data_IF_997430374507
#
_entry.id   IF_997430374507
#
_cell.length_a   1.000
_cell.length_b   1.000
_cell.length_c   1.000
_cell.angle_alpha   90.00
_cell.angle_beta   90.00
_cell.angle_gamma   90.00
#
_symmetry.space_group_name_H-M   'P 1'
#
loop_
_entity.id
_entity.type
_entity.pdbx_description
1 polymer ?
#
# COMPACT_ATOMS: atom_id res chain seq x y z
N UNK A 1 14.00 33.41 4.13
CA UNK A 1 14.36 32.19 3.48
C UNK A 1 12.98 31.68 2.24
N UNK A 2 13.67 32.19 1.06
CA UNK A 2 13.07 31.77 0.07
C UNK A 2 12.25 30.68 -0.39
N UNK A 3 11.18 30.28 -1.20
CA UNK A 3 10.58 29.48 -1.01
C UNK A 3 11.30 28.18 -1.54
N UNK A 4 11.57 26.90 -0.68
CA UNK A 4 12.56 26.05 -0.76
C UNK A 4 11.77 25.05 -2.13
N UNK A 5 12.65 25.02 -3.40
CA UNK A 5 12.41 23.89 -4.76
C UNK A 5 11.30 22.95 -4.28
N UNK A 6 10.29 22.42 -4.76
CA UNK A 6 9.85 20.85 -4.49
C UNK A 6 11.10 19.82 -4.76
N UNK A 7 12.04 20.11 -5.45
CA UNK A 7 12.87 18.88 -5.73
C UNK A 7 13.55 18.90 -3.96
N UNK A 8 13.83 20.16 -3.18
CA UNK A 8 14.65 20.34 -2.09
C UNK A 8 14.08 19.73 -1.27
N UNK A 9 12.91 20.31 -1.16
CA UNK A 9 12.30 19.67 -0.11
C UNK A 9 11.76 18.11 0.06
N UNK A 10 11.97 17.89 -1.34
CA UNK A 10 11.81 16.39 -1.52
C UNK A 10 12.73 15.63 -1.35
N UNK A 11 14.40 15.66 -1.36
CA UNK A 11 15.24 15.25 -0.91
C UNK A 11 15.25 15.17 0.68
N UNK A 12 14.98 16.66 1.30
CA UNK A 12 15.06 16.79 2.80
C UNK A 12 14.11 16.09 2.98
N UNK A 13 13.10 15.68 3.03
CA UNK A 13 11.65 15.08 3.34
C UNK A 13 12.48 13.56 3.72
N UNK A 14 13.11 13.00 2.25
CA UNK A 14 13.51 11.42 1.90
C UNK A 14 14.23 11.35 3.07
N UNK A 15 15.39 12.23 3.11
CA UNK A 15 16.73 12.00 4.36
C UNK A 15 16.13 11.95 6.14
N UNK A 16 15.44 12.85 5.92
CA UNK A 16 14.42 12.65 7.19
C UNK A 16 13.62 11.65 7.23
N UNK A 17 12.88 10.62 6.56
CA UNK A 17 12.20 10.07 6.31
C UNK A 17 13.26 8.52 6.54
N UNK A 18 13.96 8.70 6.24
CA UNK A 18 15.27 7.56 6.05
C UNK A 18 15.84 7.50 7.38
N UNK A 19 16.28 8.71 8.10
CA UNK A 19 16.50 9.05 9.33
C UNK A 19 15.84 8.22 10.66
N UNK A 20 14.75 8.75 9.89
CA UNK A 20 13.58 7.77 11.79
C UNK A 20 12.78 6.54 11.47
N UNK A 21 13.54 5.88 10.00
CA UNK A 21 13.12 4.97 10.01
C UNK A 21 13.45 3.61 10.73
N UNK A 22 13.04 2.91 11.94
CA UNK A 22 13.08 1.81 12.79
C UNK A 22 13.37 0.60 12.07
N UNK A 23 13.09 0.39 10.63
CA UNK A 23 13.63 -1.11 9.62
C UNK A 23 15.13 -0.95 9.50
N UNK A 24 16.11 0.20 9.20
CA UNK A 24 16.83 0.90 9.09
C UNK A 24 17.90 0.93 10.57
N UNK A 25 17.17 0.83 11.50
CA UNK A 25 17.83 0.60 12.88
C UNK A 25 19.37 -0.49 13.48
N UNK A 26 19.00 -1.16 12.85
CA UNK A 26 19.97 -2.35 13.33
C UNK A 26 19.59 -2.60 12.30
N UNK A 27 21.02 -3.94 12.01
CA UNK A 27 21.73 -4.47 10.42
C UNK A 27 20.16 -5.93 11.13
N UNK A 28 20.00 -6.13 12.84
CA UNK A 28 19.32 -7.09 12.40
C UNK A 28 17.37 -7.13 12.26
N UNK A 29 17.07 -5.57 12.59
CA UNK A 29 15.89 -5.40 12.16
C UNK A 29 16.10 -5.47 10.79
N UNK A 30 16.69 -4.71 10.12
CA UNK A 30 16.86 -4.81 8.59
C UNK A 30 16.82 -6.36 7.57
N UNK A 31 17.49 -7.49 8.50
CA UNK A 31 17.43 -8.87 7.67
C UNK A 31 16.34 -9.01 8.17
N UNK A 32 15.74 -9.71 9.34
CA UNK A 32 14.67 -10.04 9.63
C UNK A 32 13.05 -9.25 9.04
N UNK A 33 13.42 -7.98 8.87
CA UNK A 33 12.26 -7.54 7.78
C UNK A 33 12.35 -8.19 6.68
N UNK A 34 13.47 -7.73 6.13
CA UNK A 34 13.64 -8.04 4.48
C UNK A 34 14.02 -9.87 3.79
N UNK A 35 13.81 -10.52 4.61
CA UNK A 35 14.10 -11.68 4.67
C UNK A 35 13.38 -12.74 5.13
N UNK A 36 13.23 -12.26 6.58
CA UNK A 36 12.80 -13.74 7.36
C UNK A 36 10.90 -13.23 6.83
N UNK A 37 10.90 -12.22 7.10
CA UNK A 37 9.24 -12.06 7.23
C UNK A 37 8.96 -12.29 5.52
N UNK A 38 9.03 -11.78 4.41
CA UNK A 38 8.71 -12.60 3.04
C UNK A 38 9.20 -14.23 3.39
N UNK A 39 10.19 -14.74 3.62
CA UNK A 39 10.53 -16.12 3.45
C UNK A 39 8.82 -17.12 4.15
N UNK A 40 8.56 -16.19 5.67
CA UNK A 40 7.44 -16.79 6.11
C UNK A 40 6.45 -16.21 5.10
N UNK A 41 5.76 -15.00 4.81
CA UNK A 41 4.55 -15.34 3.81
C UNK A 41 4.99 -16.23 3.23
N UNK A 42 5.93 -16.67 1.98
CA UNK A 42 6.36 -17.44 1.35
C UNK A 42 5.56 -18.96 1.43
N UNK A 43 6.13 -19.23 2.41
CA UNK A 43 6.00 -20.62 3.07
C UNK A 43 4.38 -20.74 3.79
N UNK A 44 3.96 -19.69 4.08
CA UNK A 44 2.46 -19.77 4.75
C UNK A 44 1.67 -19.96 3.19
N UNK A 45 2.23 -19.44 2.03
CA UNK A 45 1.04 -19.43 1.02
C UNK A 45 1.63 -20.41 0.51
N UNK A 46 2.38 -21.11 0.22
CA UNK A 46 3.03 -22.37 -0.07
C UNK A 46 2.37 -23.46 0.61
N UNK A 47 2.24 -23.57 1.79
CA UNK A 47 1.36 -24.61 2.89
C UNK A 47 0.23 -24.74 2.50
N UNK A 48 -0.67 -23.17 2.28
CA UNK A 48 -1.72 -23.42 1.94
C UNK A 48 -2.23 -23.41 0.49
N UNK A 49 -0.97 -23.69 -0.15
CA UNK A 49 -1.19 -23.93 -1.85
C UNK A 49 -1.23 -25.40 -2.16
N UNK A 50 -0.33 -25.51 -1.13
CA UNK A 50 0.08 -27.61 -1.61
C UNK A 50 -0.62 -28.48 -1.12
N UNK A 51 -1.94 -28.28 -0.65
CA UNK A 51 -3.51 -28.55 -0.41
C UNK A 51 -4.31 -29.40 -1.14
N UNK A 52 -3.62 -27.67 -2.89
CA UNK A 52 -5.14 -27.65 -3.55
C UNK A 52 -4.86 -27.72 -5.46
N UNK A 53 -4.05 -28.78 -5.12
CA UNK A 53 -3.33 -28.99 -7.31
C UNK A 53 -4.00 -28.37 -8.07
N UNK A 54 -4.59 -27.07 -7.95
CA UNK A 54 -5.27 -26.42 -8.82
C UNK A 54 -4.31 -25.43 -9.52
N UNK A 55 -4.74 -24.98 -10.79
CA UNK A 55 -4.38 -23.97 -11.28
C UNK A 55 -5.13 -22.43 -10.76
N UNK A 56 -5.86 -22.69 -10.36
CA UNK A 56 -6.37 -21.62 -9.48
C UNK A 56 -5.42 -20.66 -8.27
N UNK A 57 -4.82 -21.65 -7.47
CA UNK A 57 -3.66 -21.59 -6.73
C UNK A 57 -2.67 -20.70 -6.80
N UNK A 58 -2.08 -21.26 -7.99
CA UNK A 58 -1.05 -20.41 -8.38
C UNK A 58 -1.10 -18.87 -8.78
N UNK A 59 -2.24 -18.37 -9.39
CA UNK A 59 -3.11 -17.29 -9.74
C UNK A 59 -2.97 -16.68 -8.48
N UNK A 60 -3.75 -17.39 -7.34
CA UNK A 60 -3.95 -17.15 -5.88
C UNK A 60 -2.44 -16.37 -5.26
N UNK A 61 -1.77 -17.27 -5.25
CA UNK A 61 -0.46 -16.51 -4.86
C UNK A 61 0.50 -15.32 -5.40
N UNK A 62 0.33 -15.58 -6.96
CA UNK A 62 0.42 -13.90 -7.53
C UNK A 62 0.02 -13.01 -6.58
N UNK A 63 -1.29 -13.56 -6.88
CA UNK A 63 -2.36 -11.80 -6.65
C UNK A 63 -2.05 -11.41 -5.31
N UNK A 64 -1.96 -12.59 -4.00
CA UNK A 64 -1.68 -12.53 -3.02
C UNK A 64 -0.67 -11.23 -2.64
N UNK A 65 0.66 -11.90 -3.05
CA UNK A 65 1.67 -11.18 -2.97
C UNK A 65 1.65 -9.40 -3.72
N UNK A 66 1.01 -9.39 -4.56
CA UNK A 66 0.81 -8.58 -5.00
C UNK A 66 -0.16 -7.27 -4.17
N UNK A 67 -1.27 -8.07 -3.58
CA UNK A 67 -2.00 -7.00 -2.61
C UNK A 67 -1.07 -7.17 -1.08
N UNK A 68 -0.03 -8.08 -0.69
CA UNK A 68 0.56 -7.73 0.61
C UNK A 68 1.49 -6.50 0.09
N UNK A 69 1.97 -6.26 -0.85
CA UNK A 69 3.00 -5.25 -1.68
C UNK A 69 2.00 -3.70 -1.04
N UNK A 70 1.03 -3.84 -1.92
CA UNK A 70 -0.15 -2.83 -1.54
C UNK A 70 -0.20 -2.34 -0.07
N UNK A 71 -0.99 -3.47 0.45
CA UNK A 71 -0.68 -3.32 1.91
C UNK A 71 0.38 -2.87 2.80
N UNK A 72 1.46 -3.40 2.27
CA UNK A 72 2.84 -3.18 2.87
C UNK A 72 3.34 -1.24 2.72
N UNK A 73 3.46 -1.04 1.59
CA UNK A 73 2.91 0.35 0.96
C UNK A 73 2.30 1.57 1.99
N UNK A 74 0.90 1.08 1.80
CA UNK A 74 -0.01 1.93 2.24
C UNK A 74 0.33 1.33 3.61
N UNK A 75 0.63 0.72 4.35
CA UNK A 75 1.06 0.88 6.30
C UNK A 75 2.03 1.24 6.23
N UNK A 76 3.78 1.37 5.45
CA UNK A 76 4.73 1.85 6.25
C UNK A 76 4.21 3.30 5.67
N UNK A 77 3.34 3.90 4.84
CA UNK A 77 3.17 5.03 4.75
C UNK A 77 2.47 5.67 5.92
N UNK A 78 1.49 5.18 6.04
CA UNK A 78 0.06 5.81 7.20
C UNK A 78 1.64 5.71 8.80
N UNK A 79 2.47 4.93 9.06
CA UNK A 79 3.46 4.83 10.30
C UNK A 79 3.88 5.75 10.06
N UNK A 80 4.75 5.99 9.00
CA UNK A 80 5.54 7.43 8.69
C UNK A 80 4.84 8.72 9.24
N UNK A 81 3.59 9.08 8.57
CA UNK A 81 2.26 10.08 9.23
C UNK A 81 2.20 10.02 10.60
N UNK A 82 2.08 8.99 11.29
CA UNK A 82 1.51 8.83 12.26
C UNK A 82 2.79 9.30 13.61
N UNK A 83 4.02 8.55 13.08
CA UNK A 83 5.16 8.65 13.52
C UNK A 83 5.57 10.41 13.48
N UNK A 84 5.46 11.09 12.13
CA UNK A 84 5.77 12.39 12.06
C UNK A 84 4.79 13.63 13.22
N UNK A 85 3.57 13.05 13.07
CA UNK A 85 2.44 13.14 13.80
C UNK A 85 3.04 14.08 15.21
N UNK A 86 3.71 12.51 15.73
CA UNK A 86 3.96 12.32 17.36
C UNK A 86 4.94 13.04 17.38
N UNK A 87 5.80 13.65 16.33
CA UNK A 87 6.78 14.07 16.33
C UNK A 87 6.64 15.96 16.26
N UNK A 88 5.48 15.94 16.19
CA UNK A 88 4.79 17.57 15.77
C UNK A 88 5.91 17.60 14.15
N UNK A 89 6.40 16.99 13.41
CA UNK A 89 6.69 17.37 12.23
C UNK A 89 5.84 17.41 11.11
N UNK A 90 4.85 16.66 11.25
CA UNK A 90 3.37 16.69 10.31
C UNK A 90 2.78 17.87 10.28
N UNK A 91 2.45 18.74 11.42
CA UNK A 91 1.74 20.33 12.03
C UNK A 91 2.76 21.02 11.22
N UNK A 92 4.17 21.10 11.25
CA UNK A 92 5.34 22.18 10.94
C UNK A 92 4.69 22.15 9.75
N UNK A 93 5.15 21.15 9.19
CA UNK A 93 4.98 21.29 7.30
C UNK A 93 3.80 21.36 7.23
N UNK A 94 2.78 21.27 7.00
CA UNK A 94 1.19 21.71 6.71
C UNK A 94 0.75 22.65 7.50
N UNK A 95 1.36 23.70 8.37
CA UNK A 95 1.36 25.19 8.70
C UNK A 95 1.68 26.27 7.22
N UNK A 96 2.01 25.75 6.65
CA UNK A 96 3.09 26.58 5.88
C UNK A 96 2.28 26.07 4.48
N UNK A 97 1.71 24.98 4.15
CA UNK A 97 0.93 24.66 2.93
C UNK A 97 0.03 23.66 3.98
N UNK A 98 -1.79 23.74 3.19
CA UNK A 98 -2.84 22.71 3.45
C UNK A 98 -1.97 21.35 2.86
N UNK A 99 -1.61 20.95 2.57
CA UNK A 99 -1.24 19.91 1.41
C UNK A 99 0.24 20.02 0.71
N UNK A 100 1.28 19.48 1.21
CA UNK A 100 2.18 19.14 0.46
C UNK A 100 2.41 18.07 -0.64
N UNK A 101 2.41 17.97 -1.76
CA UNK A 101 2.54 16.80 -2.50
C UNK A 101 4.40 16.00 -2.14
N UNK A 102 4.96 17.35 -2.24
CA UNK A 102 6.74 16.84 -1.96
C UNK A 102 6.59 15.77 -0.58
N UNK A 103 5.79 16.36 0.33
CA UNK A 103 6.11 15.40 1.68
C UNK A 103 5.27 13.83 1.55
N UNK A 104 3.97 14.10 0.97
CA UNK A 104 3.56 12.44 0.96
C UNK A 104 4.18 12.05 -0.28
N UNK A 105 5.04 12.26 -0.90
CA UNK A 105 6.14 11.35 -2.39
C UNK A 105 7.39 11.32 -1.30
N UNK A 106 7.57 12.09 -0.09
CA UNK A 106 8.99 11.54 0.68
C UNK A 106 8.61 10.25 1.82
N UNK A 107 7.35 10.80 2.17
CA UNK A 107 6.69 9.77 3.16
C UNK A 107 6.65 8.53 1.97
N UNK A 108 6.26 8.33 0.84
CA UNK A 108 6.22 7.18 0.10
C UNK A 108 7.42 6.47 -0.29
N UNK A 109 8.76 7.05 -0.23
CA UNK A 109 10.33 6.72 -0.79
C UNK A 109 10.50 5.18 -0.07
N UNK A 110 10.71 4.93 1.15
CA UNK A 110 11.08 3.88 2.15
C UNK A 110 10.42 3.32 2.43
N UNK A 111 8.96 3.09 2.29
CA UNK A 111 7.91 1.90 2.25
C UNK A 111 7.89 1.21 1.02
N UNK A 112 7.85 2.64 -0.17
CA UNK A 112 8.00 1.83 -1.52
C UNK A 112 9.33 0.84 -1.90
N UNK A 113 10.66 1.36 -1.33
CA UNK A 113 11.93 0.52 -0.97
C UNK A 113 11.59 -0.72 -1.04
N UNK A 114 11.35 -0.38 0.71
CA UNK A 114 11.25 -2.00 1.48
C UNK A 114 10.20 -2.75 0.84
N UNK A 115 8.82 -2.41 0.35
CA UNK A 115 8.00 -3.64 -0.18
C UNK A 115 8.36 -4.00 -1.19
N UNK A 116 8.88 -3.05 -2.26
CA UNK A 116 9.38 -3.82 -3.01
C UNK A 116 10.09 -4.81 -3.27
N UNK A 117 11.03 -4.71 -2.67
CA UNK A 117 12.33 -5.50 -2.20
C UNK A 117 11.59 -6.66 -1.76
N UNK A 118 10.52 -6.71 -0.71
CA UNK A 118 10.00 -8.43 0.12
C UNK A 118 9.05 -8.50 -1.10
N UNK A 119 8.18 -8.14 -2.00
CA UNK A 119 7.54 -8.45 -2.87
C UNK A 119 8.14 -8.83 -3.65
N UNK A 120 9.58 -8.53 -4.20
CA UNK A 120 10.25 -9.18 -5.70
C UNK A 120 10.98 -10.76 -5.19
N UNK A 121 10.87 -10.71 -3.59
CA UNK A 121 11.46 -11.63 -3.10
C UNK A 121 10.10 -12.85 -3.15
N UNK A 122 9.22 -12.54 -2.66
CA UNK A 122 7.82 -12.89 -2.61
C UNK A 122 7.63 -13.81 -4.27
N UNK A 123 7.22 -12.78 -5.31
CA UNK A 123 7.25 -13.49 -6.49
C UNK A 123 8.25 -14.12 -7.27
N UNK A 124 9.38 -14.06 -7.07
CA UNK A 124 10.40 -15.46 -7.22
C UNK A 124 10.01 -16.58 -6.37
N UNK A 125 9.87 -16.41 -5.44
CA UNK A 125 9.49 -17.55 -4.45
C UNK A 125 8.20 -18.17 -4.86
N UNK A 126 7.22 -17.64 -5.52
CA UNK A 126 6.21 -17.87 -6.21
C UNK A 126 6.53 -18.92 -7.30
N UNK A 127 7.37 -18.27 -7.78
CA UNK A 127 7.53 -19.19 -9.17
C UNK A 127 8.81 -19.41 -9.55
N UNK A 128 9.80 -19.64 -8.08
CA UNK A 128 11.13 -21.16 -8.31
C UNK A 128 10.05 -22.12 -7.35
N UNK A 129 9.33 -22.00 -6.85
CA UNK A 129 8.54 -23.22 -6.52
C UNK A 129 7.43 -23.75 -7.41
N UNK A 130 6.70 -22.80 -8.01
CA UNK A 130 6.10 -23.29 -9.11
C UNK A 130 6.59 -23.35 -10.42
N UNK A 131 8.23 -23.73 -10.49
CA UNK A 131 8.47 -24.62 -11.37
C UNK A 131 8.60 -25.68 -12.12
N UNK A 132 7.76 -25.39 -13.87
CA UNK A 132 7.69 -26.72 -14.47
C UNK A 132 5.93 -26.92 -14.49
N UNK A 133 5.21 -25.97 -13.79
CA UNK A 133 4.06 -26.11 -13.81
C UNK A 133 3.42 -25.17 -14.72
N UNK A 134 2.18 -25.36 -15.40
CA UNK A 134 1.26 -24.81 -16.34
C UNK A 134 0.14 -23.80 -15.45
N UNK A 135 0.47 -22.71 -16.48
CA UNK A 135 -0.73 -21.70 -16.37
C UNK A 135 0.03 -20.03 -15.58
N UNK A 136 1.50 -20.30 -15.40
CA UNK A 136 2.07 -19.12 -15.06
C UNK A 136 1.86 -17.78 -16.09
N UNK A 137 1.49 -16.53 -15.52
CA UNK A 137 1.11 -15.30 -15.93
C UNK A 137 2.49 -14.76 -16.45
N UNK A 138 2.18 -13.98 -18.10
CA UNK A 138 3.28 -13.70 -18.46
C UNK A 138 4.20 -12.54 -17.76
N UNK A 139 5.37 -12.31 -17.99
CA UNK A 139 6.11 -11.72 -17.27
C UNK A 139 5.84 -9.85 -17.41
N UNK A 140 5.63 -10.25 -18.63
CA UNK A 140 4.89 -8.44 -18.63
C UNK A 140 3.53 -8.32 -17.87
N UNK A 141 2.84 -9.29 -18.26
CA UNK A 141 1.43 -8.69 -16.58
C UNK A 141 1.86 -8.87 -15.55
N UNK A 142 2.85 -9.56 -14.96
CA UNK A 142 3.33 -9.68 -13.58
C UNK A 142 3.86 -8.55 -13.30
N UNK A 143 4.95 -7.42 -14.51
CA UNK A 143 5.24 -6.17 -14.22
C UNK A 143 4.37 -5.37 -14.04
N UNK A 144 3.26 -5.60 -15.30
CA UNK A 144 2.13 -4.60 -14.74
C UNK A 144 1.48 -4.71 -14.00
N UNK A 145 0.66 -5.73 -13.22
CA UNK A 145 0.40 -6.22 -11.97
C UNK A 145 0.93 -5.23 -11.12
N UNK A 146 2.32 -5.86 -10.64
CA UNK A 146 3.67 -5.02 -9.82
C UNK A 146 3.57 -3.87 -9.72
N UNK A 147 3.55 -2.92 -11.13
CA UNK A 147 3.14 -1.41 -11.49
C UNK A 147 2.26 -0.75 -10.72
N UNK A 148 0.87 -1.64 -11.49
CA UNK A 148 -0.49 -1.15 -10.76
C UNK A 148 -0.48 -0.83 -9.15
N UNK A 149 -0.33 -2.51 -8.38
CA UNK A 149 -0.51 -2.81 -6.84
C UNK A 149 0.91 -1.53 -6.89
N UNK A 150 1.78 -0.74 -7.03
CA UNK A 150 3.09 -0.40 -6.52
C UNK A 150 2.09 1.31 -6.50
N UNK A 151 1.11 2.10 -7.71
CA UNK A 151 0.44 2.87 -7.70
C UNK A 151 -0.86 3.35 -6.69
N UNK A 152 -1.19 1.67 -6.70
CA UNK A 152 -2.79 1.87 -6.10
C UNK A 152 -2.22 2.24 -4.52
N UNK A 153 -1.09 1.47 -3.94
CA UNK A 153 -0.41 1.17 -2.43
C UNK A 153 0.10 2.79 -2.32
N UNK A 154 0.49 3.32 -2.97
CA UNK A 154 0.75 4.83 -2.59
C UNK A 154 -0.45 5.38 -2.48
N UNK A 155 -1.31 5.41 -3.66
CA UNK A 155 -2.55 6.40 -3.48
C UNK A 155 -3.35 5.97 -2.23
N UNK A 156 -3.58 4.68 -1.90
CA UNK A 156 -4.67 4.72 -0.87
C UNK A 156 -3.79 4.71 0.73
N UNK A 157 -2.08 4.57 0.30
CA UNK A 157 -1.26 4.88 1.53
C UNK A 157 -1.52 6.81 1.93
N UNK A 158 -1.71 7.46 0.77
CA UNK A 158 -2.41 9.00 1.08
C UNK A 158 -3.74 9.03 1.98
N UNK A 159 -4.66 8.11 0.97
CA UNK A 159 -6.04 7.98 1.65
C UNK A 159 -6.19 7.49 2.83
N UNK A 160 -5.25 6.44 3.31
CA UNK A 160 -5.67 5.63 4.70
C UNK A 160 -4.89 6.98 5.44
N UNK A 161 -3.26 7.65 5.19
CA UNK A 161 -3.05 8.17 6.37
C UNK A 161 -4.12 9.81 6.16
N UNK A 162 -4.50 10.08 5.49
CA UNK A 162 -5.38 11.60 5.76
C UNK A 162 -6.67 10.91 6.84
N UNK A 163 -7.48 10.14 6.77
CA UNK A 163 -8.12 9.31 7.25
C UNK A 163 -7.51 9.58 8.91
N UNK A 164 -6.22 9.05 8.97
CA UNK A 164 -5.97 8.48 10.25
C UNK A 164 -5.17 9.97 11.08
N UNK A 165 -5.21 11.16 10.43
CA UNK A 165 -4.71 12.71 10.45
C UNK A 165 -5.79 13.00 11.82
N UNK A 166 -7.11 13.01 11.39
CA UNK A 166 -8.12 13.55 12.85
C UNK A 166 -8.85 12.70 13.51
N UNK A 167 -8.18 10.81 13.50
CA UNK A 167 -8.48 10.52 14.73
C UNK A 167 -7.33 10.23 15.40
N UNK A 168 -8.41 9.77 16.58
CA UNK A 168 -7.03 9.33 17.86
C UNK A 168 -5.87 7.92 17.52
N UNK A 169 -6.62 7.15 16.68
CA UNK A 169 -5.76 6.02 16.15
C UNK A 169 -5.10 6.40 14.95
N UNK A 170 -3.91 6.39 14.43
CA UNK A 170 -3.68 7.18 13.12
C UNK A 170 -3.35 6.04 12.36
N UNK A 171 -3.44 4.47 12.70
CA UNK A 171 -3.19 3.44 11.92
C UNK A 171 -5.06 3.21 11.47
N UNK A 172 -5.84 3.70 11.96
CA UNK A 172 -7.20 2.78 11.88
C UNK A 172 -7.59 2.67 10.01
N UNK A 173 -6.79 3.63 9.25
CA UNK A 173 -6.91 3.50 8.12
C UNK A 173 -6.57 2.51 7.08
N UNK A 174 -4.81 2.51 7.63
CA UNK A 174 -4.44 1.10 7.31
C UNK A 174 -4.83 -0.27 8.13
N UNK A 175 -5.02 -0.25 9.08
CA UNK A 175 -5.76 -1.59 9.35
C UNK A 175 -7.26 -1.96 8.43
N UNK A 176 -7.73 -0.70 8.27
CA UNK A 176 -8.64 -1.11 7.56
C UNK A 176 -8.82 -1.87 6.11
N UNK A 177 -7.43 -1.10 5.52
CA UNK A 177 -7.02 -1.67 4.16
C UNK A 177 -6.38 -2.99 4.49
N UNK A 178 -5.70 -3.44 5.34
CA UNK A 178 -5.06 -4.60 5.36
C UNK A 178 -6.35 -5.57 5.69
N UNK A 179 -6.89 -5.22 6.29
CA UNK A 179 -8.05 -5.87 6.66
C UNK A 179 -9.12 -6.65 5.61
N UNK A 180 -9.71 -5.15 4.89
CA UNK A 180 -10.38 -5.65 3.68
C UNK A 180 -10.15 -5.70 2.41
N UNK A 181 -8.95 -4.94 2.44
CA UNK A 181 -8.28 -5.33 0.67
C UNK A 181 -7.95 -6.95 0.06
N UNK A 182 -7.46 -7.69 0.99
CA UNK A 182 -7.44 -8.96 0.80
C UNK A 182 -8.86 -10.01 0.53
N UNK A 183 -10.07 -9.29 1.53
CA UNK A 183 -10.89 -9.51 1.12
C UNK A 183 -11.73 -9.30 -0.30
N UNK A 184 -11.78 -8.01 -0.19
CA UNK A 184 -12.47 -7.17 -1.22
C UNK A 184 -11.93 -7.37 -2.43
N UNK A 185 -10.71 -7.76 -2.73
CA UNK A 185 -10.27 -7.99 -4.11
C UNK A 185 -9.96 -9.86 -4.45
N UNK A 186 -11.01 -10.01 -3.83
CA UNK A 186 -11.08 -12.04 -4.15
C UNK A 186 -9.89 -12.51 -4.00
N UNK A 187 -8.81 -12.20 -2.99
CA UNK A 187 -7.59 -13.23 -2.87
C UNK A 187 -8.12 -14.76 -2.19
N UNK A 188 -8.44 -14.18 -1.00
CA UNK A 188 -9.15 -15.27 -0.37
C UNK A 188 -10.00 -16.62 -1.05
N UNK A 189 -11.35 -15.70 -1.50
CA UNK A 189 -12.35 -16.74 -1.81
C UNK A 189 -12.53 -15.63 -3.25
N UNK A 190 -12.45 -16.20 -4.59
CA UNK A 190 -13.15 -15.66 -5.78
C UNK A 190 -14.25 -14.97 -5.84
N UNK A 191 -14.28 -14.12 -6.49
CA UNK A 191 -15.61 -12.62 -6.21
C UNK A 191 -16.96 -13.74 -7.19
N UNK A 192 -16.72 -14.38 -7.80
CA UNK A 192 -17.89 -15.39 -8.21
C UNK A 192 -18.33 -16.53 -7.02
N UNK A 193 -17.97 -16.54 -6.33
CA UNK A 193 -18.38 -17.16 -5.11
C UNK A 193 -19.50 -15.94 -3.53
N UNK A 194 -19.36 -15.08 -4.16
CA UNK A 194 -19.79 -13.18 -3.06
C UNK A 194 -21.10 -13.44 -3.45
N UNK A 195 -21.76 -12.80 -2.53
CA UNK A 195 -23.00 -12.58 -2.23
C UNK A 195 -22.74 -11.24 -3.34
N UNK A 196 -24.18 -10.84 -3.67
CA UNK A 196 -23.94 -9.40 -4.63
C UNK A 196 -24.06 -8.43 -4.04
N UNK A 197 -24.51 -8.13 -2.81
CA UNK A 197 -23.99 -6.88 -1.79
C UNK A 197 -22.26 -6.98 -1.54
N UNK A 198 -21.29 -8.09 -1.25
CA UNK A 198 -20.10 -8.11 -1.21
C UNK A 198 -19.69 -7.56 -2.13
N UNK A 199 -19.95 -7.96 -3.34
CA UNK A 199 -19.62 -7.49 -4.68
C UNK A 199 -19.52 -6.32 -5.03
N UNK A 200 -20.27 -5.31 -4.90
CA UNK A 200 -20.87 -3.90 -4.85
C UNK A 200 -19.53 -3.38 -3.90
N UNK A 201 -19.19 -3.73 -3.20
CA UNK A 201 -18.18 -3.21 -2.07
C UNK A 201 -16.89 -3.38 -2.89
N UNK A 202 -16.42 -4.51 -3.70
CA UNK A 202 -15.04 -5.14 -4.35
C UNK A 202 -15.26 -3.85 -5.72
N UNK A 203 -16.39 -3.24 -6.08
CA UNK A 203 -16.17 -2.03 -7.09
C UNK A 203 -15.51 -0.94 -6.51
N UNK A 204 -15.38 -0.76 -5.13
CA UNK A 204 -15.25 0.43 -5.06
C UNK A 204 -13.58 0.12 -4.22
N UNK A 205 -13.34 -1.10 -4.05
CA UNK A 205 -11.75 -1.35 -3.86
C UNK A 205 -10.67 -1.52 -5.08
N UNK A 206 -9.37 -0.53 -5.08
CA UNK A 206 -8.87 -0.88 -6.08
C UNK A 206 -8.12 -2.45 -6.10
N UNK A 207 -7.40 -2.58 -7.59
CA UNK A 207 -7.15 -3.76 -7.79
C UNK A 207 -7.89 -5.20 -7.91
N UNK A 208 -9.28 -4.79 -7.66
CA UNK A 208 -10.50 -5.98 -7.36
C UNK A 208 -10.54 -6.79 -8.68
N UNK A 209 -10.35 -5.64 -10.03
CA UNK A 209 -11.14 -5.73 -11.08
C UNK A 209 -9.72 -6.45 -12.16
N UNK A 210 -8.63 -5.99 -11.91
CA UNK A 210 -7.64 -6.10 -12.47
C UNK A 210 -6.93 -7.87 -12.49
N UNK A 211 -7.07 -8.30 -11.04
CA UNK A 211 -6.80 -9.38 -10.33
C UNK A 211 -7.82 -10.45 -10.32
N UNK A 212 -8.59 -10.08 -10.97
CA UNK A 212 -10.08 -10.91 -11.60
C UNK A 212 -10.30 -11.46 -12.75
N UNK A 213 -9.28 -10.80 -13.64
CA UNK A 213 -9.39 -11.36 -15.31
C UNK A 213 -8.61 -12.76 -15.16
N UNK A 214 -8.82 -13.24 -16.24
CA UNK A 214 -8.49 -14.90 -16.46
C UNK A 214 -7.37 -14.33 -17.03
N UNK A 215 -6.46 -15.73 -16.30
CA UNK A 215 -4.98 -15.73 -16.95
C UNK A 215 -4.18 -14.46 -16.03
N UNK A 216 -5.17 -13.46 -15.52
CA UNK A 216 -3.53 -11.81 -15.17
C UNK A 216 -3.67 -11.57 -15.63
N UNK A 217 -4.27 -11.52 -16.98
CA UNK A 217 -3.59 -10.66 -18.27
C UNK A 217 -4.42 -9.14 -18.16
N UNK A 218 -3.83 -7.68 -18.39
CA UNK A 218 -4.20 -6.78 -18.06
C UNK A 218 -4.96 -6.20 -19.34
N UNK A 219 -6.19 -5.92 -19.01
CA UNK A 219 -6.81 -5.03 -19.59
C UNK A 219 -6.91 -3.58 -19.69
N UNK A 220 -6.42 -2.98 -20.85
CA UNK A 220 -6.66 -1.17 -20.30
C UNK A 220 -8.11 -1.05 -19.32
N UNK A 221 -9.39 -1.51 -19.75
CA UNK A 221 -10.43 -0.99 -19.12
C UNK A 221 -10.21 -1.15 -17.51
N UNK A 222 -9.68 -2.58 -16.97
CA UNK A 222 -9.71 -2.91 -15.51
C UNK A 222 -8.33 -1.68 -14.99
N UNK A 223 -7.70 -1.52 -15.42
CA UNK A 223 -5.96 -0.82 -14.71
C UNK A 223 -6.46 0.73 -14.82
N UNK A 224 -7.42 1.26 -15.70
CA UNK A 224 -7.65 2.61 -15.70
C UNK A 224 -8.97 2.57 -14.63
N UNK A 225 -9.95 1.95 -14.77
CA UNK A 225 -11.13 1.59 -13.62
C UNK A 225 -10.64 1.44 -12.10
N UNK A 226 -9.34 0.66 -11.88
CA UNK A 226 -8.77 0.41 -10.43
C UNK A 226 -7.64 1.62 -10.31
N UNK A 227 -7.11 2.27 -11.07
CA UNK A 227 -6.66 3.45 -11.09
C UNK A 227 -7.47 4.70 -10.39
N UNK A 228 -8.49 5.09 -11.18
CA UNK A 228 -9.46 5.85 -10.77
C UNK A 228 -9.88 5.29 -9.42
N UNK A 229 -10.27 4.62 -8.93
CA UNK A 229 -10.82 3.93 -7.51
C UNK A 229 -9.66 4.43 -6.28
N UNK A 230 -8.42 4.46 -6.80
CA UNK A 230 -7.03 4.54 -5.66
C UNK A 230 -7.00 5.23 -6.23
N UNK A 231 -7.42 6.63 -7.13
CA UNK A 231 -7.33 8.35 -7.28
C UNK A 231 -8.38 8.62 -6.55
N UNK A 232 -9.60 8.30 -6.06
CA UNK A 232 -10.48 8.30 -5.80
C UNK A 232 -10.48 8.31 -3.93
N UNK A 233 -9.55 7.13 -3.48
CA UNK A 233 -9.71 6.77 -1.94
C UNK A 233 -8.69 8.22 -1.46
N UNK A 234 -7.66 8.35 -2.79
CA UNK A 234 -6.25 9.58 -2.43
C UNK A 234 -6.81 10.23 -2.48
N UNK A 235 -7.65 10.85 -3.06
CA UNK A 235 -8.79 12.31 -2.46
C UNK A 235 -9.43 12.63 -1.82
N UNK A 236 -9.63 11.34 -1.19
CA UNK A 236 -10.19 11.76 0.18
C UNK A 236 -9.76 11.73 1.16
N UNK A 237 -8.51 11.19 0.99
CA UNK A 237 -7.46 11.08 2.34
C UNK A 237 -6.81 12.68 2.27
N UNK A 238 -6.68 13.68 0.74
CA UNK A 238 -6.55 14.71 0.38
C UNK A 238 -7.00 15.91 1.25
N UNK A 239 -9.02 15.62 1.21
CA UNK A 239 -9.85 16.48 1.56
C UNK A 239 -9.71 16.49 3.22
N UNK A 240 -9.72 15.33 3.56
CA UNK A 240 -9.19 15.58 5.13
C UNK A 240 -8.21 16.18 5.56
N UNK A 241 -7.12 15.58 5.18
CA UNK A 241 -6.14 16.41 5.59
C UNK A 241 -6.26 17.91 5.48
N UNK A 242 -6.96 18.57 4.35
CA UNK A 242 -7.12 19.72 4.42
C UNK A 242 -7.95 20.47 5.24
N UNK A 243 -9.00 19.46 5.67
CA UNK A 243 -10.13 20.28 6.37
C UNK A 243 -10.00 19.72 8.02
N UNK A 244 -8.39 18.65 8.22
CA UNK A 244 -7.91 18.80 9.94
C UNK A 244 -7.35 19.64 9.97
N UNK A 245 -6.49 20.15 8.68
CA UNK A 245 -5.22 21.19 8.92
C UNK A 245 -6.22 22.63 9.02
N UNK A 246 -7.36 23.37 8.44
CA UNK A 246 -7.76 23.82 8.56
C UNK A 246 -8.80 24.20 10.40
N UNK A 247 -8.81 23.01 10.51
CA UNK A 247 -9.37 23.24 12.18
C UNK A 247 -8.34 23.21 12.92
N UNK A 248 -7.36 23.04 13.22
CA UNK A 248 -6.16 23.34 13.51
C UNK A 248 -5.41 24.34 13.45
N UNK A 249 -5.27 25.48 12.21
CA UNK A 249 -5.34 26.57 12.13
C UNK A 249 -6.30 27.48 12.70
N UNK A 250 -7.35 27.16 13.14
CA UNK A 250 -8.85 28.12 13.66
C UNK A 250 -8.99 27.62 15.03
N UNK A 251 -7.92 27.25 15.77
CA UNK A 251 -7.45 26.47 17.43
C UNK A 251 -8.83 26.35 18.16
N UNK A 252 -9.36 25.31 16.62
CA UNK A 252 -10.71 24.85 18.06
C UNK A 252 -9.85 22.83 17.94
N UNK A 253 -8.72 22.44 17.44
CA UNK A 253 -8.22 21.49 18.04
C UNK A 253 -7.50 21.25 19.58
N UNK A 254 -8.08 21.17 20.53
CA UNK A 254 -6.73 20.98 21.46
C UNK A 254 -6.31 19.92 21.35
N UNK A 255 -4.73 19.70 21.40
CA UNK A 255 -4.03 19.01 20.97
C UNK A 255 -4.28 17.42 21.82
N UNK A 256 -4.67 16.48 21.79
CA UNK A 256 -4.80 15.20 21.90
C UNK A 256 -3.08 14.90 22.77
N UNK A 257 -2.23 15.13 23.21
CA UNK A 257 -1.03 15.16 23.71
C UNK A 257 -1.39 13.31 23.91
#
# INVERSE_FOLDING_TARGET
MGPANFWARLVDGVAISRASSTIFATLGTALVSLLVIPVLEIVYSLLFGADLHSTELLRTAYVASCVSFTSAICSGMVSRVATDRHLGVFQEVHSWRRFDAAYWLAVAVVPVIFATTTALIALLGVRLVAWGQVGHPSLASLLGLFGLSLVCGVLLGVGAGGIGVDLSDPYTGANTVAALLPILTGVIVPLKYYPAWLVWFSYVTPLARCFNQPGLVLNPVAVLTDLTVAAFWALIGVVLVWHAMKRLRQGLRREAL
#
